data_IF_367124254129
#
_entry.id   IF_367124254129
#
_cell.length_a   1.000
_cell.length_b   1.000
_cell.length_c   1.000
_cell.angle_alpha   90.00
_cell.angle_beta   90.00
_cell.angle_gamma   90.00
#
_symmetry.space_group_name_H-M   'P 1'
#
loop_
_entity.id
_entity.type
_entity.pdbx_description
1 polymer ?
#
# COMPACT_ATOMS: atom_id res chain seq x y z
N UNK A 1 -17.60 14.80 -7.81
CA UNK A 1 -17.70 13.43 -8.63
C UNK A 1 -16.67 12.29 -8.38
N UNK A 2 -17.52 10.60 -8.65
CA UNK A 2 -17.42 9.83 -8.46
C UNK A 2 -15.89 9.52 -10.07
N UNK A 3 -14.96 8.65 -9.13
CA UNK A 3 -13.69 8.37 -9.51
C UNK A 3 -13.59 7.42 -9.76
N UNK A 4 -13.80 7.39 -11.49
CA UNK A 4 -14.27 6.36 -12.09
C UNK A 4 -12.74 5.55 -12.73
N UNK A 5 -11.45 5.65 -12.22
CA UNK A 5 -10.77 4.96 -12.21
C UNK A 5 -9.83 4.26 -10.77
N UNK A 6 -10.99 4.45 -9.80
CA UNK A 6 -10.43 4.02 -8.42
C UNK A 6 -10.42 2.15 -8.26
N UNK A 7 -9.66 1.59 -8.01
CA UNK A 7 -9.40 0.09 -7.85
C UNK A 7 -10.72 -0.23 -6.63
N UNK A 8 -11.71 -1.22 -7.21
CA UNK A 8 -12.16 -1.87 -6.14
C UNK A 8 -11.62 -3.32 -5.89
N UNK A 9 -10.54 -3.60 -6.32
CA UNK A 9 -10.01 -5.27 -6.19
C UNK A 9 -8.34 -5.06 -6.05
N UNK A 10 -7.60 -4.36 -6.57
CA UNK A 10 -6.23 -4.14 -6.78
C UNK A 10 -6.40 -3.45 -5.10
N UNK A 11 -4.86 -3.94 -5.01
CA UNK A 11 -3.95 -2.53 -3.55
C UNK A 11 -4.01 -0.99 -4.36
N UNK A 12 -4.14 -0.27 -3.78
CA UNK A 12 -4.17 1.20 -3.68
C UNK A 12 -4.42 2.37 -2.61
N UNK A 13 -3.33 2.74 -2.38
CA UNK A 13 -3.29 3.57 -1.09
C UNK A 13 -4.67 4.57 -1.66
N UNK A 14 -4.85 5.55 -0.37
CA UNK A 14 -5.61 6.46 -0.51
C UNK A 14 -5.64 7.80 -1.21
N UNK A 15 -3.96 7.95 -1.35
CA UNK A 15 -3.55 8.87 -1.65
C UNK A 15 -1.71 9.14 -2.79
N UNK A 16 -1.16 9.84 -3.51
CA UNK A 16 0.40 9.06 -3.29
C UNK A 16 0.72 8.13 -4.47
N UNK A 17 1.62 8.14 -4.93
CA UNK A 17 2.56 7.12 -5.40
C UNK A 17 2.89 5.72 -4.72
N UNK A 18 2.07 4.48 -5.50
CA UNK A 18 2.30 3.55 -5.10
C UNK A 18 3.23 2.80 -6.16
N UNK A 19 4.62 2.20 -5.82
CA UNK A 19 5.48 1.45 -6.95
C UNK A 19 5.84 0.19 -6.17
N UNK A 20 6.77 -0.32 -6.13
CA UNK A 20 7.17 -1.78 -5.91
C UNK A 20 6.35 -2.52 -4.29
N UNK A 21 6.22 -3.75 -4.88
CA UNK A 21 5.74 -4.18 -3.69
C UNK A 21 7.30 -4.69 -2.79
N UNK A 22 6.94 -4.56 -1.56
CA UNK A 22 7.71 -5.00 -0.59
C UNK A 22 7.33 -5.89 0.41
N UNK A 23 8.64 -6.40 1.37
CA UNK A 23 8.21 -7.30 2.50
C UNK A 23 6.86 -8.22 2.30
N UNK A 24 6.73 -8.80 1.75
CA UNK A 24 5.69 -9.85 1.03
C UNK A 24 5.98 -11.31 1.79
N UNK A 25 4.95 -11.37 2.86
CA UNK A 25 4.79 -12.16 4.27
C UNK A 25 3.64 -12.78 4.18
N UNK A 26 3.28 -14.04 4.86
CA UNK A 26 2.19 -14.54 5.76
C UNK A 26 2.61 -14.92 7.22
N UNK A 27 2.60 -14.04 8.21
CA UNK A 27 2.91 -14.35 9.48
C UNK A 27 1.47 -14.13 10.66
N UNK A 28 1.90 -15.34 11.41
CA UNK A 28 0.50 -15.84 12.29
C UNK A 28 -0.82 -15.45 11.56
N UNK A 29 -1.28 -16.15 10.34
CA UNK A 29 -2.65 -16.13 9.72
C UNK A 29 -2.58 -14.85 9.09
N UNK A 30 -1.82 -13.72 8.85
CA UNK A 30 -2.83 -12.39 8.76
C UNK A 30 -1.03 -12.20 7.33
N UNK A 31 -1.58 -11.53 5.93
CA UNK A 31 -0.95 -11.22 4.91
C UNK A 31 -0.54 -10.11 5.25
N UNK A 32 0.77 -9.72 4.79
CA UNK A 32 1.38 -8.23 4.84
C UNK A 32 2.24 -8.10 3.68
N UNK A 33 1.56 -6.93 2.99
CA UNK A 33 1.80 -6.44 1.80
C UNK A 33 2.62 -5.10 2.18
N UNK A 34 3.89 -4.96 2.11
CA UNK A 34 4.49 -3.60 2.09
C UNK A 34 5.03 -3.09 0.70
N UNK A 35 4.87 -1.92 0.42
CA UNK A 35 5.19 -1.48 -0.83
C UNK A 35 5.38 0.13 -0.67
N UNK A 36 6.85 0.32 -1.57
CA UNK A 36 7.36 1.61 -1.76
C UNK A 36 6.21 2.70 -1.83
N UNK A 37 5.96 4.04 -1.03
CA UNK A 37 5.23 4.84 -1.19
C UNK A 37 5.45 6.42 -1.22
N UNK A 38 5.13 7.26 -2.03
CA UNK A 38 5.04 8.46 -1.79
C UNK A 38 3.40 9.45 -1.63
N UNK A 39 3.53 9.28 -0.48
CA UNK A 39 1.89 9.93 0.29
C UNK A 39 1.77 11.30 0.11
N UNK A 40 2.91 11.97 -0.49
CA UNK A 40 3.00 13.61 -0.65
C UNK A 40 2.91 13.89 -2.35
N UNK A 41 3.32 12.88 -2.87
CA UNK A 41 3.22 13.29 -4.60
C UNK A 41 2.76 12.22 -5.54
N UNK A 42 2.55 12.38 -6.76
CA UNK A 42 2.89 11.11 -8.12
C UNK A 42 3.91 10.63 -8.63
N UNK A 43 5.36 10.61 -8.10
CA UNK A 43 6.82 11.01 -8.69
C UNK A 43 7.51 9.90 -7.54
N UNK A 44 8.47 9.86 -8.02
CA UNK A 44 9.25 9.05 -7.52
C UNK A 44 10.23 9.65 -6.20
N UNK A 45 10.14 10.94 -5.89
CA UNK A 45 11.23 11.89 -5.13
C UNK A 45 10.77 11.67 -3.94
N UNK A 46 10.16 11.19 -2.94
CA UNK A 46 10.30 10.31 -1.78
C UNK A 46 9.85 8.92 -1.67
N UNK A 47 10.22 8.42 -0.85
CA UNK A 47 9.82 6.78 -0.63
C UNK A 47 9.72 6.59 0.73
N UNK A 48 8.87 6.13 1.04
CA UNK A 48 8.10 5.23 2.33
C UNK A 48 8.14 4.09 2.47
N UNK A 49 7.74 3.01 3.18
CA UNK A 49 6.88 1.50 3.07
C UNK A 49 5.58 1.72 3.83
N UNK A 50 4.63 2.00 2.70
CA UNK A 50 3.29 1.54 3.11
C UNK A 50 2.72 0.25 2.94
N UNK A 51 1.83 -0.47 3.86
CA UNK A 51 1.69 -1.17 4.67
C UNK A 51 -0.01 -1.88 4.30
N UNK A 52 -0.37 -2.91 3.64
CA UNK A 52 -1.48 -3.35 3.51
C UNK A 52 -1.64 -4.71 4.18
N UNK A 53 -2.56 -4.75 4.93
CA UNK A 53 -2.60 -6.53 5.56
C UNK A 53 -4.00 -7.04 5.47
N UNK A 54 -3.98 -8.31 5.10
CA UNK A 54 -5.25 -8.96 4.86
C UNK A 54 -5.64 -10.47 5.57
N UNK A 55 -6.83 -10.87 5.54
CA UNK A 55 -7.13 -12.31 6.22
C UNK A 55 -6.75 -13.59 5.20
N UNK A 56 -7.53 -13.06 3.99
CA UNK A 56 -7.63 -13.52 2.95
C UNK A 56 -6.98 -13.80 1.51
N UNK A 57 -5.95 -12.93 1.33
CA UNK A 57 -5.59 -11.99 -0.09
C UNK A 57 -6.80 -11.26 -0.48
N UNK A 58 -7.81 -11.05 -0.40
CA UNK A 58 -8.93 -10.36 -1.75
C UNK A 58 -9.58 -9.09 -0.74
N UNK A 59 -9.36 -9.19 0.01
CA UNK A 59 -9.99 -7.81 1.39
C UNK A 59 -8.76 -7.44 1.97
N UNK A 60 -8.76 -6.09 1.84
CA UNK A 60 -7.39 -5.66 2.37
C UNK A 60 -7.77 -4.22 3.09
N UNK A 61 -6.72 -3.83 4.18
CA UNK A 61 -6.72 -3.00 5.17
C UNK A 61 -5.25 -2.32 5.01
N UNK A 62 -5.51 -0.92 4.03
CA UNK A 62 -4.26 -0.44 4.44
C UNK A 62 -4.06 0.42 5.36
N UNK A 63 -3.06 0.24 6.14
CA UNK A 63 -2.66 0.03 7.67
C UNK A 63 -1.56 1.64 7.87
N UNK A 64 -1.17 2.36 6.58
CA UNK A 64 -0.49 3.66 6.11
C UNK A 64 0.78 3.01 6.48
N UNK A 65 1.79 4.15 6.91
CA UNK A 65 2.87 3.70 6.81
C UNK A 65 3.78 3.26 7.76
N UNK A 66 4.59 2.16 7.62
CA UNK A 66 5.29 1.30 8.22
C UNK A 66 6.48 1.55 8.60
N UNK A 67 7.38 1.85 7.48
CA UNK A 67 8.99 2.52 7.62
C UNK A 67 8.90 3.78 7.25
N UNK A 68 9.65 5.16 7.76
CA UNK A 68 9.81 6.88 7.16
C UNK A 68 11.40 6.60 6.75
N UNK A 69 11.83 7.50 5.68
CA UNK A 69 12.94 7.85 5.85
C UNK A 69 13.25 8.61 7.23
N UNK A 70 15.08 8.14 7.71
CA UNK A 70 15.20 8.99 8.65
C UNK A 70 15.04 10.35 8.81
#
# INVERSE_FOLDING_TARGET
MENIHKNILHLEPSRGLLDDPNGLVQFNGKYYVFHQWNRFGLDHSYKEWGLFTSSDLLHWHHEGSAILPN
#
